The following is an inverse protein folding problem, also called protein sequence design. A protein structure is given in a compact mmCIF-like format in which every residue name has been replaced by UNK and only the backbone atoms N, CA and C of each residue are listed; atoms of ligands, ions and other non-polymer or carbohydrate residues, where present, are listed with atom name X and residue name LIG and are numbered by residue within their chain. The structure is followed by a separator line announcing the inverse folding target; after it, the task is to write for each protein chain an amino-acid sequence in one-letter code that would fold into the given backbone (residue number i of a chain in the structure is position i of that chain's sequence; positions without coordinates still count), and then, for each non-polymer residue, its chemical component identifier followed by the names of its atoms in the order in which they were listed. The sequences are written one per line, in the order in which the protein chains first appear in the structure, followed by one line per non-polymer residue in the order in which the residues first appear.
data_IF_685238626899
#
_entry.id   IF_685238626899
#
_cell.length_a   1.000
_cell.length_b   1.000
_cell.length_c   1.000
_cell.angle_alpha   90.00
_cell.angle_beta   90.00
_cell.angle_gamma   90.00
#
_symmetry.space_group_name_H-M   'P 1'
#
loop_
_entity.id
_entity.type
_entity.pdbx_description
1 polymer ?
#
# COMPACT_ATOMS: atom_id res chain seq x y z
N UNK A 1 10.96 6.93 -33.49
CA UNK A 1 10.05 5.92 -33.24
C UNK A 1 9.33 6.50 -31.57
N UNK A 2 8.11 7.21 -32.38
CA UNK A 2 7.21 7.54 -30.95
C UNK A 2 7.18 6.19 -30.09
N UNK A 3 7.71 6.20 -28.77
CA UNK A 3 7.34 5.09 -28.20
C UNK A 3 6.46 5.79 -27.20
N UNK A 4 5.16 4.99 -27.45
CA UNK A 4 4.28 5.37 -26.44
C UNK A 4 4.59 5.12 -25.01
N UNK A 5 4.32 6.36 -24.21
CA UNK A 5 4.58 5.34 -22.59
C UNK A 5 3.81 4.83 -21.86
N UNK A 6 3.94 3.36 -21.78
CA UNK A 6 3.57 2.54 -21.45
C UNK A 6 2.86 2.14 -19.95
N UNK A 7 2.06 2.50 -19.04
CA UNK A 7 1.66 2.52 -18.57
C UNK A 7 1.38 1.06 -17.19
N UNK A 8 1.61 0.62 -16.61
CA UNK A 8 1.34 -0.45 -15.83
C UNK A 8 0.52 -0.38 -15.22
N UNK A 9 -0.70 -0.66 -14.85
CA UNK A 9 -1.71 -0.87 -13.99
C UNK A 9 -1.91 -2.01 -13.15
N UNK A 10 -1.46 -1.70 -11.98
CA UNK A 10 -1.92 -2.98 -10.87
C UNK A 10 -3.19 -2.92 -10.26
N UNK A 11 -4.60 -3.93 -10.55
CA UNK A 11 -5.53 -3.51 -9.68
C UNK A 11 -6.20 -5.07 -8.75
N UNK A 12 -6.08 -4.30 -7.73
CA UNK A 12 -6.53 -5.35 -6.61
C UNK A 12 -7.35 -4.81 -5.41
N UNK A 13 -7.23 -5.74 -4.30
CA UNK A 13 -6.87 -5.37 -2.98
C UNK A 13 -5.85 -5.00 -2.07
N UNK A 14 -6.18 -3.87 -1.35
CA UNK A 14 -5.48 -3.14 -0.13
C UNK A 14 -5.64 -4.17 1.38
N UNK A 15 -4.85 -4.28 1.81
CA UNK A 15 -4.75 -5.44 2.48
C UNK A 15 -3.80 -4.51 4.24
N UNK A 16 -4.19 -4.61 5.24
CA UNK A 16 -3.75 -3.99 6.29
C UNK A 16 -3.55 -5.33 7.21
N UNK A 17 -2.12 -5.69 7.70
CA UNK A 17 -1.33 -6.60 8.29
C UNK A 17 -1.70 -5.99 9.45
N UNK A 18 -2.08 -6.28 10.61
CA UNK A 18 -1.99 -6.12 12.07
C UNK A 18 -0.37 -7.67 12.46
N UNK A 19 0.59 -6.75 12.56
CA UNK A 19 1.71 -7.61 13.22
C UNK A 19 2.04 -8.11 14.65
N UNK A 20 1.34 -8.39 15.45
CA UNK A 20 1.75 -8.59 16.74
C UNK A 20 3.90 -8.55 17.27
N UNK A 21 4.13 -7.65 18.12
CA UNK A 21 4.84 -7.81 19.02
C UNK A 21 4.79 -8.81 19.39
N UNK A 22 6.44 -9.43 19.63
CA UNK A 22 6.17 -11.04 20.31
C UNK A 22 6.55 -10.88 21.86
N UNK A 23 6.72 -11.54 22.08
CA UNK A 23 6.89 -11.56 23.72
C UNK A 23 6.28 -11.17 24.60
N UNK A 24 4.46 -11.19 24.07
CA UNK A 24 3.54 -10.38 25.06
C UNK A 24 3.82 -8.67 24.69
N UNK A 25 4.52 -8.24 23.93
CA UNK A 25 5.16 -6.74 23.49
C UNK A 25 3.39 -6.11 23.23
N UNK A 26 2.58 -6.57 22.04
CA UNK A 26 1.61 -5.96 22.25
C UNK A 26 0.48 -5.93 23.41
N UNK A 27 0.31 -6.86 23.89
CA UNK A 27 -0.49 -6.84 24.80
C UNK A 27 0.13 -5.53 26.31
N UNK A 28 1.15 -5.87 26.23
CA UNK A 28 1.83 -4.79 27.44
C UNK A 28 1.81 -3.13 26.89
N UNK A 29 1.78 -3.35 25.71
CA UNK A 29 2.31 -1.18 24.98
C UNK A 29 0.86 -1.42 24.48
N UNK A 30 -0.32 -2.26 24.63
CA UNK A 30 -1.33 -2.07 23.90
C UNK A 30 -1.69 -1.62 22.67
N UNK A 31 -0.81 -1.55 22.06
CA UNK A 31 -0.42 -1.18 20.67
C UNK A 31 0.46 -2.53 19.89
N UNK A 32 -0.32 -2.40 18.40
CA UNK A 32 0.24 -3.36 17.16
C UNK A 32 0.42 -2.64 16.08
N UNK A 33 1.38 -3.09 15.38
CA UNK A 33 2.06 -2.48 14.07
C UNK A 33 0.93 -2.96 12.94
N UNK A 34 1.07 -1.72 12.16
CA UNK A 34 -0.08 -1.94 11.07
C UNK A 34 0.86 -1.74 9.76
N UNK A 35 1.03 -2.71 9.21
CA UNK A 35 1.64 -2.36 7.13
C UNK A 35 0.75 -2.82 6.66
N UNK A 36 0.18 -1.47 5.45
CA UNK A 36 -0.10 -1.59 4.34
C UNK A 36 0.04 -2.47 3.25
N UNK A 37 -0.30 -3.66 2.68
CA UNK A 37 0.05 -4.43 0.94
C UNK A 37 -1.21 -4.61 0.53
N UNK A 38 -0.65 -5.42 0.04
CA UNK A 38 -1.34 -6.24 -0.68
C UNK A 38 -0.56 -6.87 -2.08
N UNK A 39 -1.27 -7.74 -2.58
CA UNK A 39 -0.18 -8.38 -3.74
C UNK A 39 0.29 -7.72 -5.11
N UNK A 40 -0.88 -7.18 -5.53
CA UNK A 40 -0.62 -5.78 -6.82
C UNK A 40 -0.50 -4.56 -6.33
N UNK A 41 -0.82 -4.16 -4.62
CA UNK A 41 0.01 -3.05 -4.20
C UNK A 41 1.62 -3.10 -4.17
N UNK A 42 1.97 -4.39 -3.58
CA UNK A 42 3.38 -4.37 -3.47
C UNK A 42 4.14 -4.34 -4.97
N UNK A 43 3.28 -5.13 -6.10
CA UNK A 43 3.86 -5.10 -7.08
C UNK A 43 4.04 -3.93 -8.14
N UNK A 44 2.90 -2.76 -8.00
CA UNK A 44 2.41 -1.42 -8.11
C UNK A 44 3.82 -0.73 -7.64
N UNK A 45 4.22 -0.73 -5.82
CA UNK A 45 4.93 -0.43 -5.75
C UNK A 45 6.32 -0.55 -5.78
N UNK A 46 6.49 -1.66 -6.37
CA UNK A 46 8.24 -2.26 -6.79
C UNK A 46 8.49 -1.61 -8.15
N UNK A 47 7.29 -1.47 -9.14
CA UNK A 47 7.54 -1.00 -10.25
C UNK A 47 7.70 0.87 -10.38
N UNK A 48 7.08 1.36 -9.76
CA UNK A 48 7.55 2.49 -9.17
C UNK A 48 8.99 3.09 -8.80
N UNK A 49 9.42 2.07 -7.64
CA UNK A 49 10.82 2.05 -7.21
C UNK A 49 11.99 1.82 -8.46
N UNK A 50 11.21 1.11 -9.34
CA UNK A 50 11.96 0.47 -10.34
C UNK A 50 11.71 2.08 -11.79
N UNK A 51 11.45 3.23 -11.69
CA UNK A 51 11.31 4.09 -12.49
C UNK A 51 10.18 3.71 -13.37
N UNK A 52 9.60 2.57 -13.19
CA UNK A 52 8.05 2.32 -14.60
C UNK A 52 7.17 2.69 -14.33
N UNK A 53 6.42 3.49 -15.07
CA UNK A 53 5.36 3.99 -14.80
C UNK A 53 4.52 3.13 -14.91
N UNK A 54 3.33 3.74 -13.28
CA UNK A 54 2.60 2.54 -13.09
C UNK A 54 1.67 3.20 -12.60
N UNK A 55 0.21 2.34 -12.16
CA UNK A 55 -0.98 2.98 -12.12
C UNK A 55 -1.50 1.96 -10.75
N UNK A 56 -2.36 1.82 -10.08
CA UNK A 56 -2.75 1.31 -8.49
C UNK A 56 -4.13 1.32 -8.53
N UNK A 57 -5.00 0.54 -8.75
CA UNK A 57 -6.57 0.96 -8.62
C UNK A 57 -6.89 -0.10 -7.29
N UNK A 58 -7.61 0.46 -6.70
CA UNK A 58 -8.16 -0.19 -5.32
C UNK A 58 -9.72 0.33 -5.64
N UNK A 59 -10.47 -0.70 -4.34
CA UNK A 59 -11.54 -0.14 -3.53
C UNK A 59 -11.92 0.29 -2.39
N UNK A 60 -12.15 1.28 -1.91
CA UNK A 60 -11.51 1.53 -0.38
C UNK A 60 -13.46 2.21 0.28
N UNK A 61 -13.56 1.12 1.50
CA UNK A 61 -14.49 1.88 1.78
C UNK A 61 -14.76 3.68 2.15
N UNK A 62 -16.27 4.39 2.06
CA UNK A 62 -15.98 5.77 1.96
C UNK A 62 -16.00 6.08 3.47
N UNK A 63 -15.06 6.31 4.24
CA UNK A 63 -14.52 6.16 5.69
C UNK A 63 -13.18 7.25 6.04
N UNK A 64 -12.80 7.56 6.83
CA UNK A 64 -11.86 8.71 7.50
C UNK A 64 -10.29 7.62 7.61
N UNK A 65 -10.74 6.31 7.97
CA UNK A 65 -9.26 5.08 7.47
C UNK A 65 -8.89 5.00 6.77
N UNK A 66 -10.05 5.00 5.33
CA UNK A 66 -9.27 4.73 3.76
C UNK A 66 -8.60 6.03 3.41
N UNK A 67 -9.29 7.32 3.65
CA UNK A 67 -8.62 8.61 3.65
C UNK A 67 -7.29 8.51 3.91
N UNK A 68 -7.38 8.49 5.38
CA UNK A 68 -5.55 8.58 6.08
C UNK A 68 -4.55 7.29 5.18
N UNK A 69 -5.24 6.12 5.08
CA UNK A 69 -4.51 5.15 3.86
C UNK A 69 -3.76 5.52 2.75
N UNK A 70 -4.94 6.35 2.11
CA UNK A 70 -4.36 7.14 0.54
C UNK A 70 -3.70 8.01 0.55
N UNK A 71 -3.47 8.75 1.75
CA UNK A 71 -2.94 10.11 2.21
C UNK A 71 -1.59 9.56 2.67
N UNK A 72 -1.16 8.67 3.19
CA UNK A 72 -0.19 7.79 3.56
C UNK A 72 0.64 7.33 2.50
N UNK A 73 -0.01 6.48 1.85
CA UNK A 73 0.58 5.66 0.25
C UNK A 73 0.68 6.90 -0.66
N UNK A 74 0.44 7.96 -0.77
CA UNK A 74 0.80 9.06 -1.74
C UNK A 74 1.72 10.25 -1.53
N UNK A 75 1.94 10.10 0.12
CA UNK A 75 3.19 10.71 0.99
C UNK A 75 4.49 9.99 1.04
N UNK A 76 4.41 8.77 1.46
CA UNK A 76 5.33 8.16 2.14
C UNK A 76 5.47 6.75 1.42
N UNK A 77 5.37 6.34 0.10
CA UNK A 77 6.12 5.87 -0.54
C UNK A 77 6.43 6.54 -1.47
N UNK A 78 7.80 6.87 -1.59
CA UNK A 78 8.65 7.26 -3.15
C UNK A 78 9.70 6.42 -2.79
#
# INVERSE_FOLDING_TARGET
MNQRNKTICCFGELLLRLSPVMSGGFIKDRSMPVFIGGAELNAATALALWNQSTKYVTALPPNYFAEEIVDFLITDIK
#
